data_IF_709826743123
#
_entry.id   IF_709826743123
#
_cell.length_a   1.000
_cell.length_b   1.000
_cell.length_c   1.000
_cell.angle_alpha   90.00
_cell.angle_beta   90.00
_cell.angle_gamma   90.00
#
_symmetry.space_group_name_H-M   'P 1'
#
loop_
_entity.id
_entity.type
_entity.pdbx_description
1 polymer ?
#
# COMPACT_ATOMS: atom_id res chain seq x y z
N UNK A 1 -7.36 -2.59 -13.57
CA UNK A 1 -5.80 -2.28 -14.28
C UNK A 1 -4.53 -2.42 -13.92
N UNK A 2 -3.64 -3.63 -14.20
CA UNK A 2 -2.59 -3.73 -13.71
C UNK A 2 -1.55 -2.74 -13.80
N UNK A 3 -0.73 -2.56 -12.69
CA UNK A 3 0.11 -1.54 -12.68
C UNK A 3 1.23 -2.25 -11.74
N UNK A 4 2.48 -2.32 -12.35
CA UNK A 4 3.82 -2.95 -11.59
C UNK A 4 4.81 -1.71 -11.54
N UNK A 5 5.23 -1.47 -10.76
CA UNK A 5 6.04 -0.18 -10.09
C UNK A 5 7.43 -1.13 -9.06
N UNK A 6 8.66 -0.43 -9.51
CA UNK A 6 9.28 -1.01 -8.43
C UNK A 6 9.48 0.15 -7.72
N UNK A 7 10.00 0.10 -5.75
CA UNK A 7 10.25 1.07 -5.08
C UNK A 7 10.97 0.49 -4.20
N UNK A 8 11.97 1.29 -3.57
CA UNK A 8 12.85 1.33 -2.90
C UNK A 8 12.73 0.79 -1.20
N UNK A 9 12.63 0.05 -0.71
CA UNK A 9 12.46 0.12 0.88
C UNK A 9 12.97 0.97 1.81
N UNK A 10 13.12 1.62 2.70
CA UNK A 10 13.13 2.39 2.96
C UNK A 10 12.84 2.62 4.96
N UNK A 11 13.64 2.80 5.50
CA UNK A 11 13.67 2.92 7.03
C UNK A 11 12.87 3.89 7.59
N UNK A 12 12.16 3.44 8.53
CA UNK A 12 10.87 4.71 9.58
C UNK A 12 11.24 3.91 10.72
N UNK A 13 11.86 5.06 11.37
CA UNK A 13 12.28 5.09 13.18
C UNK A 13 12.94 3.65 13.29
N UNK A 14 12.50 3.01 14.50
CA UNK A 14 13.61 1.60 14.70
C UNK A 14 12.68 0.82 14.63
N UNK A 15 13.24 -0.05 13.65
CA UNK A 15 12.38 -1.52 13.35
C UNK A 15 11.16 -1.25 12.32
N UNK A 16 11.12 -0.31 11.60
CA UNK A 16 10.20 -0.36 10.74
C UNK A 16 10.77 -0.16 9.36
N UNK A 17 10.34 -0.93 8.22
CA UNK A 17 10.69 -0.65 6.69
C UNK A 17 8.98 -0.47 5.99
N UNK A 18 9.47 0.74 5.32
CA UNK A 18 7.98 1.47 4.44
C UNK A 18 8.85 1.17 2.88
N UNK A 19 7.53 1.55 2.43
CA UNK A 19 7.54 1.75 0.83
C UNK A 19 6.23 2.47 0.43
N UNK A 20 6.50 3.31 -0.82
CA UNK A 20 5.81 3.95 -0.85
C UNK A 20 4.54 3.21 -2.09
N UNK A 21 3.55 3.63 -2.33
CA UNK A 21 2.63 2.89 -2.82
C UNK A 21 2.39 3.80 -3.91
N UNK A 22 2.09 3.21 -5.61
CA UNK A 22 2.23 3.88 -6.71
C UNK A 22 0.73 4.89 -6.30
N UNK A 23 1.08 6.27 -7.36
CA UNK A 23 0.22 6.95 -7.32
C UNK A 23 -1.37 6.81 -7.74
N UNK A 24 -0.88 6.04 -9.05
CA UNK A 24 -2.03 5.43 -9.99
C UNK A 24 -2.82 5.06 -8.96
N UNK A 25 -1.95 3.65 -8.03
CA UNK A 25 -3.41 3.17 -7.88
C UNK A 25 -3.93 3.63 -6.82
N UNK A 26 -3.31 4.57 -6.04
CA UNK A 26 -3.81 5.32 -4.45
C UNK A 26 -4.90 5.97 -5.52
N UNK A 27 -4.70 6.92 -5.96
CA UNK A 27 -5.58 7.74 -7.22
C UNK A 27 -7.17 7.30 -7.31
N UNK A 28 -6.44 5.87 -8.08
CA UNK A 28 -8.04 5.02 -8.31
C UNK A 28 -8.98 4.59 -7.49
N UNK A 29 -8.47 4.53 -6.49
CA UNK A 29 -9.44 3.83 -5.29
C UNK A 29 -9.97 5.67 -4.46
N UNK A 30 -9.13 6.57 -4.41
CA UNK A 30 -9.35 7.68 -3.99
C UNK A 30 -9.03 7.96 -2.48
N UNK A 31 -7.60 7.14 -2.48
CA UNK A 31 -7.31 6.82 -0.96
C UNK A 31 -6.42 8.33 -0.78
N UNK A 32 -6.84 8.68 0.32
CA UNK A 32 -5.88 9.54 1.50
C UNK A 32 -5.41 9.28 2.40
N UNK A 33 -4.23 10.05 3.35
CA UNK A 33 -3.68 10.06 4.08
C UNK A 33 -4.25 9.47 5.57
N UNK A 34 -4.26 8.56 6.07
CA UNK A 34 -5.18 8.00 7.23
C UNK A 34 -6.30 6.93 7.23
N UNK A 35 -6.54 7.10 5.56
CA UNK A 35 -7.28 5.71 4.70
C UNK A 35 -6.78 4.32 5.28
N UNK A 36 -7.09 3.42 5.56
CA UNK A 36 -6.52 2.04 5.90
C UNK A 36 -6.09 0.79 4.68
N UNK A 37 -5.99 0.41 4.14
CA UNK A 37 -5.45 -0.83 3.39
C UNK A 37 -5.03 -2.45 4.60
N UNK A 38 -5.20 -3.27 3.72
CA UNK A 38 -5.45 -4.68 4.07
C UNK A 38 -4.04 -5.18 3.54
N UNK A 39 -3.50 -5.57 4.14
CA UNK A 39 -1.90 -6.14 3.36
C UNK A 39 -1.82 -7.49 4.13
N UNK A 40 -1.89 -8.42 3.20
CA UNK A 40 -2.20 -10.00 3.35
C UNK A 40 -0.34 -10.30 3.17
N UNK A 41 0.15 -11.24 4.31
CA UNK A 41 1.60 -11.63 4.10
C UNK A 41 1.59 -12.76 3.56
N UNK A 42 2.07 -13.21 2.80
CA UNK A 42 2.60 -14.70 3.17
C UNK A 42 3.98 -15.12 1.94
N UNK A 43 3.93 -15.67 1.00
CA UNK A 43 5.40 -15.78 0.24
C UNK A 43 5.01 -14.73 -0.48
N UNK A 44 4.25 -13.56 -1.10
CA UNK A 44 4.30 -12.93 -1.45
C UNK A 44 3.46 -11.82 -0.51
N UNK A 45 3.61 -10.25 -0.64
CA UNK A 45 2.78 -9.27 0.32
C UNK A 45 1.77 -8.98 -0.57
N UNK A 46 0.42 -8.54 -0.33
CA UNK A 46 -0.63 -8.17 -1.40
C UNK A 46 -0.97 -7.14 -0.48
N UNK A 47 -1.51 -5.64 -0.95
CA UNK A 47 -2.00 -4.73 -0.82
C UNK A 47 -3.46 -3.79 -1.02
N UNK A 48 -4.55 -4.29 -0.20
CA UNK A 48 -6.00 -4.22 -1.21
C UNK A 48 -6.41 -3.27 -0.57
N UNK A 49 -7.22 -2.30 -1.30
CA UNK A 49 -8.40 -1.64 -0.92
C UNK A 49 -9.06 -2.39 0.23
N UNK A 50 -8.94 -1.74 0.94
CA UNK A 50 -10.39 -1.89 2.56
C UNK A 50 -11.42 -1.35 2.37
N UNK A 51 -12.62 -1.56 1.55
CA UNK A 51 -13.66 -0.91 1.70
C UNK A 51 -14.35 -1.11 3.27
N UNK A 52 -14.47 0.25 3.27
CA UNK A 52 -14.67 0.47 4.68
C UNK A 52 -16.14 0.64 4.92
N UNK A 53 -17.07 0.44 4.11
CA UNK A 53 -18.40 0.40 3.79
C UNK A 53 -18.71 -0.51 5.25
N UNK A 54 -19.24 -0.25 5.80
CA UNK A 54 -19.33 -1.11 7.38
C UNK A 54 -20.11 -1.29 7.73
#
# INVERSE_FOLDING_TARGET
>A
MPIKVERKLFKIGEGGIAVTLPKAWVDYYGLKPGDKVEIIGEEELSIRYKNCQD
#
